data_IF_785490902044
#
_entry.id   IF_785490902044
#
_cell.length_a   1.000
_cell.length_b   1.000
_cell.length_c   1.000
_cell.angle_alpha   90.00
_cell.angle_beta   90.00
_cell.angle_gamma   90.00
#
_symmetry.space_group_name_H-M   'P 1'
#
loop_
_entity.id
_entity.type
_entity.pdbx_description
1 polymer ?
#
# COMPACT_ATOMS: atom_id res chain seq x y z
N UNK A 1 11.88 -22.38 5.09
CA UNK A 1 12.62 -20.95 6.37
C UNK A 1 13.46 -21.97 7.30
N UNK A 2 14.80 -21.69 7.56
CA UNK A 2 15.39 -22.18 8.36
C UNK A 2 15.48 -21.29 9.30
N UNK A 3 14.51 -20.72 10.29
CA UNK A 3 14.74 -20.42 11.76
C UNK A 3 16.13 -20.91 12.41
N UNK A 4 17.16 -20.44 12.02
CA UNK A 4 18.76 -21.11 12.90
C UNK A 4 18.60 -20.63 14.36
N UNK A 5 18.10 -19.52 14.49
CA UNK A 5 18.11 -19.31 15.71
C UNK A 5 17.26 -19.11 16.69
N UNK A 6 16.57 -19.86 17.73
CA UNK A 6 15.58 -19.67 18.85
C UNK A 6 15.44 -18.05 18.69
N UNK A 7 13.82 -17.73 19.10
CA UNK A 7 13.75 -16.73 19.62
C UNK A 7 13.51 -16.48 21.18
N UNK A 8 14.03 -15.19 21.98
CA UNK A 8 13.92 -15.54 22.91
C UNK A 8 12.62 -14.98 23.50
N UNK A 9 11.80 -14.91 25.01
CA UNK A 9 10.58 -15.01 25.44
C UNK A 9 10.24 -13.12 24.90
N UNK A 10 10.80 -12.44 24.79
CA UNK A 10 11.13 -11.19 24.70
C UNK A 10 10.91 -10.83 23.41
N UNK A 11 10.90 -11.46 22.25
CA UNK A 11 11.06 -11.32 20.95
C UNK A 11 10.14 -12.03 20.75
N UNK A 12 9.42 -13.09 20.88
CA UNK A 12 7.85 -13.77 20.79
C UNK A 12 7.08 -12.92 21.18
N UNK A 13 7.06 -12.16 22.58
CA UNK A 13 6.28 -11.78 22.99
C UNK A 13 5.64 -10.19 22.11
N UNK A 14 7.18 -9.47 21.55
CA UNK A 14 6.60 -8.50 20.82
C UNK A 14 6.53 -8.78 19.40
N UNK A 15 6.88 -9.84 19.29
CA UNK A 15 6.46 -10.39 17.74
C UNK A 15 4.67 -10.99 17.91
N UNK A 16 3.85 -11.21 18.94
CA UNK A 16 2.75 -11.62 18.85
C UNK A 16 1.90 -10.64 19.34
N UNK A 17 2.63 -9.70 20.18
CA UNK A 17 1.91 -8.32 20.45
C UNK A 17 1.13 -7.65 19.14
N UNK A 18 2.61 -7.40 18.31
CA UNK A 18 2.35 -6.83 16.92
C UNK A 18 1.73 -7.39 16.15
N UNK A 19 1.44 -8.96 15.67
CA UNK A 19 0.85 -9.90 15.00
C UNK A 19 1.99 -9.64 13.67
N UNK A 20 3.33 -10.06 14.20
CA UNK A 20 3.98 -9.63 13.23
C UNK A 20 3.66 -11.35 13.23
N UNK A 21 3.78 -12.09 11.34
CA UNK A 21 3.86 -13.14 10.77
C UNK A 21 5.63 -13.71 10.71
N UNK A 22 5.67 -14.98 10.90
CA UNK A 22 6.85 -15.51 11.48
C UNK A 22 7.81 -15.63 9.82
N UNK A 23 6.73 -16.02 8.98
CA UNK A 23 7.61 -15.93 7.36
C UNK A 23 8.17 -14.90 6.76
N UNK A 24 7.97 -13.70 7.87
CA UNK A 24 8.57 -12.46 7.63
C UNK A 24 9.48 -12.07 8.16
N UNK A 25 10.56 -12.69 9.19
CA UNK A 25 11.55 -12.63 9.66
C UNK A 25 12.59 -13.12 8.95
N UNK A 26 13.78 -12.83 9.36
CA UNK A 26 15.17 -13.25 8.66
C UNK A 26 16.33 -13.29 9.82
N UNK A 27 16.97 -14.37 10.21
CA UNK A 27 17.99 -14.22 11.26
C UNK A 27 19.05 -13.51 10.44
N UNK A 28 19.37 -12.31 11.17
CA UNK A 28 20.56 -11.28 10.58
C UNK A 28 22.14 -12.14 11.66
N UNK A 29 21.36 -12.99 12.11
CA UNK A 29 23.33 -13.90 13.15
C UNK A 29 24.04 -12.85 13.67
N UNK A 30 23.72 -11.64 14.29
CA UNK A 30 24.53 -10.62 15.38
C UNK A 30 24.63 -9.55 13.98
N UNK A 31 24.31 -9.48 12.83
CA UNK A 31 24.70 -8.71 11.45
C UNK A 31 24.10 -7.47 12.13
N UNK A 32 24.80 -6.39 11.42
CA UNK A 32 23.85 -4.94 10.76
C UNK A 32 23.68 -5.21 9.96
N UNK A 33 22.84 -4.18 9.44
CA UNK A 33 21.60 -3.85 8.29
C UNK A 33 22.72 -3.37 6.89
N UNK A 34 23.61 -4.50 6.94
CA UNK A 34 24.68 -4.75 5.44
C UNK A 34 23.69 -4.30 4.02
N UNK A 35 23.97 -3.71 3.05
CA UNK A 35 23.50 -3.98 1.74
C UNK A 35 23.33 -5.51 1.25
N UNK A 36 24.34 -6.47 1.98
CA UNK A 36 24.06 -8.34 1.48
C UNK A 36 22.91 -8.68 2.25
N UNK A 37 23.09 -7.96 3.38
CA UNK A 37 21.76 -8.40 4.33
C UNK A 37 20.37 -8.28 4.27
N UNK A 38 20.23 -6.92 3.30
CA UNK A 38 19.00 -6.05 2.66
C UNK A 38 18.81 -6.98 1.47
N UNK A 39 20.17 -8.21 0.31
CA UNK A 39 19.73 -8.55 -0.52
C UNK A 39 18.94 -10.09 -0.32
N UNK A 40 19.70 -10.85 0.90
CA UNK A 40 19.13 -11.50 1.11
C UNK A 40 17.50 -11.32 1.91
N UNK A 41 17.51 -11.08 2.65
CA UNK A 41 15.96 -10.57 3.28
C UNK A 41 15.25 -10.36 2.18
N UNK A 42 15.41 -9.49 0.93
CA UNK A 42 14.73 -9.13 -0.54
C UNK A 42 14.12 -10.54 -1.00
N UNK A 43 15.44 -11.37 -1.29
CA UNK A 43 15.17 -12.73 -1.58
C UNK A 43 14.58 -13.73 -1.07
N UNK A 44 14.45 -13.76 -0.03
CA UNK A 44 13.65 -14.46 1.03
C UNK A 44 12.36 -14.16 1.16
N UNK A 45 11.99 -12.76 0.81
CA UNK A 45 10.62 -12.11 0.60
C UNK A 45 10.54 -11.58 2.36
N UNK A 46 11.44 -11.46 3.30
CA UNK A 46 11.38 -11.11 4.53
C UNK A 46 11.57 -9.30 4.58
N UNK A 47 11.00 -9.08 6.14
CA UNK A 47 10.97 -7.73 5.86
C UNK A 47 11.32 -7.05 7.13
N UNK A 48 10.94 -8.12 8.45
CA UNK A 48 11.55 -7.72 9.81
C UNK A 48 13.30 -8.95 10.34
N UNK A 49 14.45 -8.06 10.10
CA UNK A 49 15.60 -8.89 10.87
C UNK A 49 15.30 -8.62 12.18
N UNK A 50 15.90 -10.03 12.81
CA UNK A 50 16.06 -10.56 14.57
C UNK A 50 17.21 -10.96 14.30
N UNK A 51 17.43 -10.47 16.01
CA UNK A 51 18.98 -11.29 15.95
C UNK A 51 20.13 -9.98 15.31
N UNK A 52 19.56 -9.18 14.90
CA UNK A 52 20.41 -7.66 14.97
C UNK A 52 21.22 -7.17 15.73
N UNK A 53 22.40 -6.61 15.55
CA UNK A 53 23.05 -5.60 16.04
C UNK A 53 21.93 -4.81 16.97
N UNK A 54 22.19 -4.02 18.18
CA UNK A 54 21.33 -3.40 18.98
C UNK A 54 21.04 -1.88 18.14
N UNK A 55 20.20 -1.64 18.85
CA UNK A 55 19.90 -0.06 18.27
C UNK A 55 20.25 1.12 19.02
N UNK A 56 20.51 2.46 18.34
CA UNK A 56 21.14 3.38 19.14
C UNK A 56 20.47 4.15 20.18
N UNK A 57 19.40 3.40 20.48
CA UNK A 57 18.45 3.97 21.83
C UNK A 57 18.18 2.51 23.18
N UNK A 58 18.65 1.72 22.53
CA UNK A 58 18.72 0.42 23.49
C UNK A 58 19.33 -0.32 22.60
N UNK A 59 20.00 -1.25 23.22
CA UNK A 59 20.99 -1.97 22.84
C UNK A 59 20.47 -3.42 23.05
N UNK A 60 19.67 -3.34 23.40
CA UNK A 60 18.37 -4.55 23.85
C UNK A 60 17.50 -5.04 22.52
N UNK A 61 17.08 -3.69 21.72
CA UNK A 61 16.63 -3.81 20.64
C UNK A 61 17.51 -4.61 19.46
N UNK A 62 17.02 -5.63 19.01
CA UNK A 62 17.29 -6.40 18.13
C UNK A 62 16.57 -6.75 16.85
N UNK A 63 15.72 -6.16 16.75
CA UNK A 63 15.03 -5.96 15.48
C UNK A 63 15.54 -4.94 14.87
N UNK A 64 15.45 -4.82 13.30
CA UNK A 64 15.23 -4.33 12.55
C UNK A 64 14.48 -4.29 11.38
N UNK A 65 14.07 -3.52 10.71
CA UNK A 65 13.50 -3.44 9.40
C UNK A 65 14.10 -3.92 8.42
N UNK A 66 13.42 -4.09 7.11
CA UNK A 66 14.63 -3.69 5.88
C UNK A 66 15.67 -2.45 5.78
N UNK A 67 14.63 -1.73 5.58
CA UNK A 67 15.46 0.01 5.26
C UNK A 67 16.19 0.23 6.29
N UNK A 68 16.27 -0.55 7.58
CA UNK A 68 17.54 -0.16 8.92
C UNK A 68 16.73 0.33 10.23
N UNK A 69 15.51 0.75 10.27
CA UNK A 69 14.55 1.19 11.45
C UNK A 69 14.53 0.18 12.56
N UNK A 70 14.56 0.72 13.69
CA UNK A 70 14.19 -0.10 14.55
C UNK A 70 12.58 -0.31 15.33
N UNK A 71 12.00 -1.43 14.72
CA UNK A 71 10.50 -1.63 15.00
C UNK A 71 9.84 -1.50 16.63
N UNK A 72 11.28 -2.06 17.30
CA UNK A 72 10.67 -1.69 18.60
C UNK A 72 10.51 -0.23 19.34
N UNK A 73 11.36 0.83 18.75
CA UNK A 73 11.23 1.66 18.92
C UNK A 73 10.10 2.49 18.56
N UNK A 74 9.42 2.27 16.90
CA UNK A 74 8.81 2.81 16.26
C UNK A 74 7.75 2.09 15.28
N UNK A 75 6.96 1.52 16.35
CA UNK A 75 5.62 0.39 16.09
C UNK A 75 5.22 0.78 14.87
N UNK A 76 4.81 2.12 14.88
CA UNK A 76 4.16 2.60 13.47
C UNK A 76 4.46 1.78 12.09
N UNK A 77 5.64 1.49 12.12
CA UNK A 77 6.12 1.36 11.26
C UNK A 77 5.78 -0.21 10.48
N UNK A 78 5.56 -1.19 11.94
CA UNK A 78 5.13 -2.34 11.93
C UNK A 78 4.30 -2.44 10.56
N UNK A 79 2.83 -1.91 11.35
CA UNK A 79 1.87 -1.51 10.46
C UNK A 79 1.98 -1.39 8.84
N UNK A 80 2.85 -0.42 8.49
CA UNK A 80 2.99 -0.03 7.26
C UNK A 80 3.73 -0.91 6.86
N UNK A 81 4.57 -1.88 7.08
CA UNK A 81 5.42 -3.03 6.44
C UNK A 81 4.29 -4.24 5.97
N UNK A 82 3.58 -4.25 7.15
CA UNK A 82 2.36 -5.50 7.30
C UNK A 82 1.55 -5.46 5.81
N UNK A 83 1.19 -4.32 5.91
CA UNK A 83 0.44 -4.08 4.52
C UNK A 83 0.82 -3.55 3.80
N UNK A 84 2.04 -3.81 2.93
CA UNK A 84 2.94 -3.38 1.64
C UNK A 84 2.80 -5.28 1.38
N UNK A 85 3.08 -5.86 1.66
CA UNK A 85 2.83 -7.60 2.44
C UNK A 85 1.44 -8.54 2.29
N UNK A 86 0.89 -7.67 2.24
CA UNK A 86 -0.70 -8.29 3.00
C UNK A 86 -1.08 -8.41 1.25
N UNK A 87 -1.86 -9.98 1.35
CA UNK A 87 -2.56 -10.87 -0.04
C UNK A 87 -3.92 -9.91 -0.11
N UNK A 88 -4.17 -9.35 -1.08
CA UNK A 88 -5.72 -8.57 -1.33
C UNK A 88 -6.03 -8.52 -2.60
N UNK A 89 -7.05 -6.89 -3.36
CA UNK A 89 -7.55 -6.86 -4.22
C UNK A 89 -6.81 -5.35 -4.31
N UNK A 90 -6.32 -4.99 -5.73
CA UNK A 90 -6.17 -3.88 -6.14
C UNK A 90 -7.71 -3.53 -7.20
N UNK A 91 -7.99 -2.38 -6.82
CA UNK A 91 -9.05 -2.05 -8.10
C UNK A 91 -9.03 -0.83 -8.46
N UNK A 92 -9.85 -0.58 -9.53
CA UNK A 92 -10.33 0.72 -10.14
C UNK A 92 -11.85 0.88 -9.63
N UNK A 93 -12.12 2.44 -9.18
CA UNK A 93 -13.18 2.78 -9.23
C UNK A 93 -13.66 3.74 -10.01
N UNK A 94 -14.76 3.97 -10.60
CA UNK A 94 -14.87 5.50 -11.04
C UNK A 94 -15.75 6.17 -10.68
N UNK A 95 -16.52 7.53 -10.70
CA UNK A 95 -17.22 8.54 -10.40
C UNK A 95 -17.67 8.98 -11.57
N UNK A 96 -18.31 9.03 -11.69
CA UNK A 96 -19.04 9.79 -13.18
C UNK A 96 -19.60 11.38 -13.18
N UNK A 97 -19.85 11.65 -11.71
CA UNK A 97 -20.13 13.29 -11.20
C UNK A 97 -19.13 13.77 -10.83
N UNK A 98 -17.76 13.18 -10.29
CA UNK A 98 -16.77 13.64 -10.40
C UNK A 98 -15.96 13.93 -11.53
N UNK A 99 -15.95 12.94 -12.55
CA UNK A 99 -14.62 12.49 -13.26
C UNK A 99 -13.59 12.14 -12.68
N UNK A 100 -13.62 11.71 -12.05
CA UNK A 100 -12.29 10.90 -11.13
C UNK A 100 -12.24 9.21 -11.15
N UNK A 101 -11.32 9.00 -11.00
CA UNK A 101 -10.55 7.86 -10.84
C UNK A 101 -9.98 7.41 -9.32
N UNK A 102 -10.22 6.57 -8.87
CA UNK A 102 -10.00 6.37 -7.46
C UNK A 102 -9.31 4.64 -7.98
N UNK A 103 -7.42 4.67 -7.17
CA UNK A 103 -7.11 3.33 -7.07
C UNK A 103 -6.83 3.10 -5.69
N UNK A 104 -7.44 2.15 -5.26
CA UNK A 104 -7.31 1.81 -4.32
C UNK A 104 -6.94 0.29 -3.74
N UNK A 105 -6.51 -0.52 -2.47
CA UNK A 105 -6.96 -1.98 -2.11
C UNK A 105 -7.72 -1.81 -1.03
N UNK A 106 -7.61 -3.24 -1.13
CA UNK A 106 -8.95 -3.83 0.20
C UNK A 106 -8.66 -5.87 0.00
N UNK A 107 -9.61 -6.13 1.27
CA UNK A 107 -9.81 -7.39 1.14
C UNK A 107 -11.04 -7.91 0.88
N UNK A 108 -11.82 -7.02 0.68
CA UNK A 108 -13.00 -7.16 -0.21
C UNK A 108 -13.98 -6.01 -0.76
N UNK A 109 -13.99 -6.24 -2.29
CA UNK A 109 -13.72 -5.19 -3.29
C UNK A 109 -15.46 -5.09 -3.14
N UNK A 110 -16.48 -6.13 -3.06
CA UNK A 110 -17.72 -5.61 -2.96
C UNK A 110 -18.13 -4.72 -1.80
N UNK A 111 -17.52 -4.59 -0.59
CA UNK A 111 -17.76 -4.04 0.69
C UNK A 111 -17.24 -2.78 1.00
N UNK A 112 -16.05 -2.48 0.03
CA UNK A 112 -15.28 -1.57 0.03
C UNK A 112 -16.11 -0.50 -1.16
N UNK A 113 -16.61 -0.91 -2.31
CA UNK A 113 -17.53 0.15 -3.20
C UNK A 113 -18.95 0.37 -2.26
N UNK A 114 -19.33 -0.53 -1.74
CA UNK A 114 -20.55 -0.53 -1.12
C UNK A 114 -20.35 1.07 -0.24
N UNK A 115 -19.43 0.68 0.63
CA UNK A 115 -18.31 1.93 1.39
C UNK A 115 -18.58 2.87 1.11
N UNK A 116 -17.63 3.12 -0.10
CA UNK A 116 -17.64 4.21 -0.94
C UNK A 116 -19.11 4.99 -1.22
N UNK A 117 -20.00 4.66 -1.42
CA UNK A 117 -21.18 4.83 -1.84
C UNK A 117 -22.29 5.03 -0.21
N UNK A 118 -22.06 4.92 1.09
CA UNK A 118 -22.82 5.29 1.82
C UNK A 118 -22.88 6.36 2.42
N UNK A 119 -23.52 6.95 2.70
CA UNK A 119 -24.73 8.73 2.79
C UNK A 119 -23.39 9.14 3.90
N UNK A 120 -22.91 8.36 5.02
CA UNK A 120 -22.32 8.72 5.85
C UNK A 120 -20.52 8.73 5.67
N UNK A 121 -20.46 8.36 4.23
CA UNK A 121 -18.74 8.34 4.01
C UNK A 121 -19.05 8.99 2.53
N UNK A 122 -19.95 9.17 1.68
CA UNK A 122 -19.71 9.90 0.17
C UNK A 122 -17.95 10.55 -0.43
N UNK A 123 -17.72 9.08 -0.44
CA UNK A 123 -16.08 9.13 -0.58
C UNK A 123 -15.87 10.07 -1.55
N UNK A 124 -15.00 11.45 -1.12
CA UNK A 124 -14.57 12.51 -2.10
C UNK A 124 -15.65 13.51 -2.24
N UNK A 125 -16.80 13.44 -1.18
CA UNK A 125 -17.76 14.01 -1.77
C UNK A 125 -18.51 13.03 -2.62
N UNK A 126 -18.74 12.00 -3.16
CA UNK A 126 -19.52 11.62 -4.22
C UNK A 126 -20.21 10.17 -3.89
N UNK A 127 -20.81 9.38 -4.98
CA UNK A 127 -21.76 8.50 -4.11
C UNK A 127 -22.16 7.31 -5.47
N UNK A 128 -21.58 7.59 -6.98
CA UNK A 128 -21.54 6.96 -7.26
C UNK A 128 -20.59 6.29 -8.31
N UNK A 129 -19.78 6.18 -7.33
CA UNK A 129 -18.43 4.88 -7.43
C UNK A 129 -18.77 3.56 -7.89
N UNK A 130 -18.26 3.35 -9.06
CA UNK A 130 -18.54 2.44 -9.71
C UNK A 130 -16.75 1.28 -10.18
N UNK A 131 -17.40 0.30 -9.52
CA UNK A 131 -16.33 -0.90 -9.43
C UNK A 131 -15.84 -1.34 -10.95
N UNK A 132 -14.64 -0.74 -11.62
CA UNK A 132 -14.58 -0.38 -13.57
C UNK A 132 -13.59 -2.28 -13.28
N UNK A 133 -12.35 -2.35 -12.34
CA UNK A 133 -11.29 -3.29 -12.51
C UNK A 133 -10.95 -4.29 -10.92
N UNK A 134 -10.57 -5.02 -10.91
CA UNK A 134 -10.25 -5.66 -9.70
C UNK A 134 -9.12 -6.51 -9.91
N UNK A 135 -8.42 -7.15 -9.36
CA UNK A 135 -7.40 -8.11 -9.53
C UNK A 135 -6.84 -8.87 -8.16
N UNK A 136 -6.42 -9.94 -7.85
CA UNK A 136 -5.71 -10.42 -6.49
C UNK A 136 -4.49 -10.36 -6.45
N UNK A 137 -3.52 -9.52 -5.98
CA UNK A 137 -2.19 -9.34 -5.83
C UNK A 137 -1.41 -10.25 -4.07
N UNK A 138 -0.59 -10.77 -4.00
CA UNK A 138 -0.27 -10.99 -2.49
C UNK A 138 0.31 -9.57 -2.01
N UNK A 139 0.71 -9.03 -2.81
CA UNK A 139 1.09 -7.53 -2.44
C UNK A 139 0.47 -6.20 -2.02
N UNK A 140 -0.68 -6.59 -1.84
CA UNK A 140 -1.57 -5.49 -1.92
C UNK A 140 -0.68 -3.61 -2.03
N UNK A 141 -0.37 -3.54 -0.60
CA UNK A 141 0.36 -2.15 -0.75
C UNK A 141 1.10 -1.78 -0.97
N UNK A 142 2.05 -2.71 -1.40
CA UNK A 142 3.40 -2.14 -2.42
C UNK A 142 2.91 -1.57 -3.88
N UNK A 143 1.89 -2.92 -4.14
CA UNK A 143 1.48 -2.54 -5.67
C UNK A 143 0.81 -0.96 -6.22
N UNK A 144 -0.79 -1.40 -4.70
CA UNK A 144 -1.22 0.23 -4.68
C UNK A 144 -0.20 1.43 -4.53
N UNK A 145 0.74 1.65 -4.22
CA UNK A 145 1.78 2.38 -4.12
C UNK A 145 2.39 2.45 -5.23
N UNK A 146 3.35 1.53 -6.25
CA UNK A 146 3.44 1.81 -7.32
C UNK A 146 2.78 2.13 -8.22
N UNK A 147 1.31 2.11 -8.08
CA UNK A 147 0.74 2.34 -9.15
C UNK A 147 0.14 3.80 -9.08
N UNK A 148 0.00 4.33 -7.64
CA UNK A 148 -0.35 5.93 -7.55
C UNK A 148 1.08 6.50 -7.74
N UNK A 149 2.36 6.25 -7.53
CA UNK A 149 3.35 6.87 -8.14
C UNK A 149 3.51 6.89 -9.64
N UNK A 150 3.28 6.02 -9.97
CA UNK A 150 2.87 5.86 -11.52
C UNK A 150 1.91 7.57 -12.02
N UNK A 151 1.08 7.38 -11.28
CA UNK A 151 0.06 8.54 -11.60
C UNK A 151 -0.09 9.73 -10.86
N UNK A 152 0.75 9.70 -10.35
CA UNK A 152 1.26 10.88 -9.27
C UNK A 152 0.82 12.04 -9.81
N UNK A 153 1.48 12.16 -11.37
CA UNK A 153 0.84 13.62 -11.97
C UNK A 153 -0.63 13.91 -12.52
N UNK A 154 -1.61 12.70 -12.47
CA UNK A 154 -2.68 13.26 -12.65
C UNK A 154 -3.41 12.80 -10.83
N UNK A 155 -3.00 13.05 -9.99
CA UNK A 155 -3.70 13.35 -8.81
C UNK A 155 -3.94 14.24 -7.99
N UNK A 156 -5.31 13.95 -7.49
CA UNK A 156 -5.97 15.03 -6.88
C UNK A 156 -6.35 14.56 -5.37
N UNK A 157 -6.55 15.70 -4.28
CA UNK A 157 -7.02 15.30 -3.22
C UNK A 157 -8.05 16.58 -2.87
N UNK A 158 -9.01 15.50 -2.80
CA UNK A 158 -11.08 16.26 -1.92
C UNK A 158 -10.72 16.02 -0.80
N UNK A 159 -10.90 16.90 0.19
CA UNK A 159 -11.56 16.58 1.46
C UNK A 159 -13.13 16.38 1.52
N UNK A 160 -13.76 15.64 2.89
CA UNK A 160 -14.51 14.53 2.71
C UNK A 160 -15.24 14.38 4.42
N UNK A 161 -16.65 14.83 4.52
CA UNK A 161 -16.65 14.05 5.93
C UNK A 161 -16.75 12.51 5.95
N UNK A 162 -16.50 12.21 7.37
CA UNK A 162 -16.27 10.62 7.30
C UNK A 162 -16.43 10.53 8.91
N UNK A 163 -17.95 10.22 9.50
CA UNK A 163 -18.02 10.27 10.71
C UNK A 163 -17.53 10.98 11.76
N UNK A 164 -17.97 12.32 11.06
CA UNK A 164 -17.62 13.79 12.26
C UNK A 164 -16.86 14.17 11.93
N UNK A 165 -15.73 13.73 11.18
CA UNK A 165 -14.18 13.97 10.57
C UNK A 165 -13.76 14.48 9.48
N UNK A 166 -13.51 15.84 8.90
CA UNK A 166 -12.57 15.87 7.65
C UNK A 166 -11.52 15.07 7.64
N UNK A 167 -11.29 14.42 5.98
CA UNK A 167 -10.06 13.65 5.55
C UNK A 167 -9.86 13.90 4.11
N UNK A 168 -8.92 14.08 4.09
CA UNK A 168 -8.37 13.88 3.00
C UNK A 168 -8.46 12.40 1.97
N UNK A 169 -8.62 12.73 1.09
CA UNK A 169 -9.60 11.81 -0.54
C UNK A 169 -7.24 11.69 -1.24
N UNK A 170 -7.32 10.77 -0.83
CA UNK A 170 -5.71 10.86 -1.54
C UNK A 170 -5.43 9.92 -2.53
N UNK A 171 -6.34 9.04 -2.52
CA UNK A 171 -6.56 8.01 -3.92
C UNK A 171 -6.99 8.33 -4.78
N UNK A 172 -7.02 9.39 -5.31
CA UNK A 172 -7.86 10.22 -6.63
C UNK A 172 -7.40 10.46 -8.24
N UNK A 173 -7.77 10.42 -8.86
CA UNK A 173 -6.86 10.78 -10.19
C UNK A 173 -7.92 11.43 -11.16
N UNK A 174 -7.80 12.30 -12.37
CA UNK A 174 -8.05 12.94 -13.31
C UNK A 174 -7.65 12.67 -14.15
N UNK A 175 -7.78 10.77 -14.52
CA UNK A 175 -7.33 9.99 -15.64
C UNK A 175 -8.60 9.51 -16.49
N UNK A 176 -8.69 9.11 -17.28
CA UNK A 176 -9.34 7.66 -18.26
C UNK A 176 -9.13 6.52 -17.66
N UNK A 177 -9.73 5.99 -17.61
CA UNK A 177 -9.87 4.41 -17.18
C UNK A 177 -8.31 3.61 -18.23
N UNK A 178 -8.25 3.68 -19.37
CA UNK A 178 -7.45 3.36 -19.53
C UNK A 178 -5.96 3.79 -19.08
N UNK A 179 -5.93 5.01 -19.17
CA UNK A 179 -4.45 5.48 -18.30
C UNK A 179 -4.22 4.73 -17.07
N UNK A 180 -5.29 4.58 -16.27
CA UNK A 180 -5.11 3.84 -14.84
C UNK A 180 -4.37 2.29 -14.85
N UNK A 181 -5.45 1.92 -15.80
CA UNK A 181 -4.90 -0.05 -16.32
C UNK A 181 -3.66 0.10 -17.11
N UNK A 182 -3.32 1.13 -17.71
CA UNK A 182 -2.10 1.22 -18.17
C UNK A 182 -0.96 0.91 -16.98
N UNK A 183 -1.12 1.84 -16.24
CA UNK A 183 -0.65 1.98 -14.53
C UNK A 183 -0.16 0.27 -14.35
N UNK A 184 -1.17 0.02 -14.10
CA UNK A 184 -1.62 -1.71 -13.54
C UNK A 184 -0.94 -2.41 -14.18
N UNK A 185 -0.97 -2.27 -16.08
CA UNK A 185 -0.03 -3.36 -16.91
C UNK A 185 1.34 -3.45 -16.99
N UNK A 186 1.94 -2.21 -16.51
CA UNK A 186 3.01 -1.66 -16.83
C UNK A 186 3.77 -2.75 -15.47
N UNK A 187 3.12 -2.69 -14.47
CA UNK A 187 3.80 -2.96 -13.61
C UNK A 187 3.83 -4.74 -13.73
N UNK A 188 3.23 -5.47 -14.02
CA UNK A 188 2.81 -7.02 -14.24
C UNK A 188 4.19 -7.15 -15.06
N UNK A 189 4.52 -6.31 -16.02
CA UNK A 189 5.50 -6.42 -16.79
C UNK A 189 7.13 -5.96 -16.61
N UNK A 190 7.63 -4.65 -15.61
CA UNK A 190 8.28 -4.31 -15.21
C UNK A 190 8.98 -4.85 -13.60
N UNK A 191 7.98 -4.73 -12.95
CA UNK A 191 8.05 -5.34 -11.47
C UNK A 191 7.60 -6.49 -10.79
N UNK A 192 7.33 -7.70 -11.78
CA UNK A 192 7.24 -9.25 -11.27
C UNK A 192 6.08 -8.96 -10.43
N UNK A 193 5.23 -8.04 -10.42
CA UNK A 193 3.99 -8.31 -9.79
C UNK A 193 3.01 -9.40 -10.26
N UNK A 194 2.81 -10.37 -9.67
CA UNK A 194 1.76 -11.18 -10.42
C UNK A 194 0.05 -10.67 -9.61
N UNK A 195 -0.59 -10.70 -11.05
CA UNK A 195 -2.43 -10.49 -10.71
C UNK A 195 -3.07 -11.70 -11.00
N UNK A 196 -3.62 -12.25 -10.03
CA UNK A 196 -4.64 -13.36 -10.33
C UNK A 196 -6.04 -12.80 -10.05
N UNK A 197 -7.10 -13.45 -10.24
CA UNK A 197 -8.88 -13.10 -10.16
C UNK A 197 -8.61 -11.98 -10.94
N UNK A 198 -8.59 -11.73 -12.13
CA UNK A 198 -8.63 -10.43 -12.83
C UNK A 198 -10.67 -10.45 -13.35
N UNK A 199 -10.89 -9.46 -13.06
CA UNK A 199 -12.22 -8.80 -13.28
C UNK A 199 -12.47 -7.61 -13.68
N UNK A 200 -13.20 -7.33 -15.02
CA UNK A 200 -12.95 -6.14 -15.45
C UNK A 200 -14.70 -5.88 -16.44
N UNK A 201 -15.03 -4.54 -15.85
CA UNK A 201 -16.58 -4.24 -16.03
C UNK A 201 -16.58 -3.50 -17.53
N UNK A 202 -15.98 -4.50 -18.53
CA UNK A 202 -15.47 -3.49 -20.54
C UNK A 202 -16.97 -2.76 -21.16
N UNK A 203 -18.24 -3.42 -20.56
CA UNK A 203 -19.43 -2.99 -20.69
C UNK A 203 -19.69 -0.83 -20.31
N UNK A 204 -18.84 -1.12 -18.98
CA UNK A 204 -18.80 0.42 -18.17
C UNK A 204 -17.58 1.16 -18.33
N UNK A 205 -16.95 0.83 -19.41
CA UNK A 205 -15.23 1.58 -19.62
C UNK A 205 -15.49 2.57 -20.45
N UNK A 206 -16.47 2.94 -21.32
CA UNK A 206 -16.73 4.24 -22.64
C UNK A 206 -16.84 5.04 -21.25
N UNK A 207 -17.43 5.21 -20.63
CA UNK A 207 -18.12 6.07 -19.78
C UNK A 207 -17.03 6.79 -18.60
N UNK A 208 -16.31 6.01 -18.26
CA UNK A 208 -14.88 6.16 -17.48
C UNK A 208 -13.35 6.82 -18.49
N UNK A 209 -13.68 7.33 -19.74
CA UNK A 209 -12.23 7.72 -20.39
C UNK A 209 -12.28 9.07 -20.41
N UNK A 210 -12.74 9.55 -19.20
CA UNK A 210 -12.05 10.90 -18.73
C UNK A 210 -10.88 11.75 -19.16
N UNK A 211 -10.57 13.15 -19.05
CA UNK A 211 -9.36 13.51 -19.18
C UNK A 211 -8.39 13.44 -18.82
N UNK A 212 -6.92 13.32 -19.44
CA UNK A 212 -5.96 13.27 -18.14
C UNK A 212 -5.29 14.42 -18.20
N UNK A 213 -5.74 14.89 -16.94
CA UNK A 213 -5.43 16.44 -16.49
C UNK A 213 -4.26 15.79 -15.69
N UNK A 214 -3.04 17.10 -15.78
CA UNK A 214 -2.06 17.16 -14.42
C UNK A 214 -2.56 18.01 -13.75
N UNK A 215 -2.49 17.40 -12.10
CA UNK A 215 -2.23 18.21 -11.11
C UNK A 215 -1.48 19.54 -11.23
N UNK A 216 -2.47 20.38 -10.69
CA UNK A 216 -2.15 21.87 -10.80
C UNK A 216 -1.33 21.93 -9.79
N UNK A 217 0.31 22.25 -10.39
CA UNK A 217 1.24 22.99 -9.31
C UNK A 217 0.81 24.34 -8.39
N UNK A 218 0.19 23.95 -7.65
CA UNK A 218 0.01 25.26 -6.80
C UNK A 218 1.77 25.87 -6.27
N UNK A 219 1.77 26.85 -7.10
CA UNK A 219 2.85 27.67 -6.87
C UNK A 219 2.50 28.40 -5.89
N UNK A 220 2.77 27.66 -4.74
CA UNK A 220 2.60 28.38 -3.50
C UNK A 220 3.54 27.65 -2.12
N UNK A 221 4.61 27.50 -2.20
CA UNK A 221 5.49 26.85 -1.17
C UNK A 221 7.12 27.47 -2.17
N UNK A 222 7.42 28.13 -1.62
CA UNK A 222 8.42 28.86 -2.13
C UNK A 222 8.73 30.44 -2.27
N UNK A 223 7.90 30.80 0.02
CA UNK A 223 8.49 31.75 0.38
C UNK A 223 8.11 31.61 1.81
N UNK A 224 9.18 30.89 2.35
CA UNK A 224 9.19 30.85 4.07
C UNK A 224 10.53 30.56 4.18
#
# INVERSE_FOLDING_TARGET
MTIKHLLTKTQESFIKKHKIPMDLLFDAQGEGMTEGLKQLMSEANTVIAYNTVGCSKDDNHNFKTIDGHCPQCETGRIAFLLRERQTGFIYIAGSRKGNLIKIGSTQNVINRIKSLNMPKTMYAGFDDWVLLFDAKTTTQGRTERKIQEKLIENKVVNQYEKSGKLQDAGELYRCSYNKAKDAITTLEGEEQFEFTQIHEKRDLIPDYQFKNLKARISVAAFEA
#
